data_IF_847463640723
#
_entry.id   IF_847463640723
#
_cell.length_a   1.000
_cell.length_b   1.000
_cell.length_c   1.000
_cell.angle_alpha   90.00
_cell.angle_beta   90.00
_cell.angle_gamma   90.00
#
_symmetry.space_group_name_H-M   'P 1'
#
loop_
_entity.id
_entity.type
_entity.pdbx_description
1 polymer ?
#
# COMPACT_ATOMS: atom_id res chain seq x y z
N UNK A 1 14.25 -13.08 14.82
CA UNK A 1 13.12 -13.21 13.35
C UNK A 1 12.28 -14.10 13.56
N UNK A 2 11.03 -13.79 13.16
CA UNK A 2 10.22 -14.56 13.34
C UNK A 2 8.99 -14.53 12.35
N UNK A 3 8.33 -15.93 11.82
CA UNK A 3 7.75 -15.97 10.44
C UNK A 3 6.47 -16.20 10.86
N UNK A 4 5.29 -15.08 10.15
CA UNK A 4 4.23 -15.11 10.45
C UNK A 4 2.99 -15.91 9.36
N UNK A 5 2.28 -16.25 9.41
CA UNK A 5 1.07 -16.57 8.37
C UNK A 5 0.31 -15.10 8.35
N UNK A 6 -1.20 -15.28 7.55
CA UNK A 6 -1.98 -13.96 7.35
C UNK A 6 -2.28 -13.44 8.39
N UNK A 7 -3.17 -14.49 9.27
CA UNK A 7 -3.59 -13.84 10.17
C UNK A 7 -2.87 -13.75 11.07
N UNK A 8 -1.74 -14.12 11.19
CA UNK A 8 -0.91 -13.78 12.53
C UNK A 8 0.20 -12.57 12.15
N UNK A 9 0.37 -11.64 10.74
CA UNK A 9 0.49 -10.51 9.98
C UNK A 9 -0.25 -9.39 10.50
N UNK A 10 -2.07 -9.81 10.67
CA UNK A 10 -2.61 -9.60 10.39
C UNK A 10 -2.86 -8.52 12.35
N UNK A 11 -2.54 -9.30 12.91
CA UNK A 11 -2.95 -9.02 14.81
C UNK A 11 -1.67 -8.17 14.55
N UNK A 12 -0.58 -8.67 13.93
CA UNK A 12 1.23 -7.89 14.40
C UNK A 12 1.19 -6.63 13.67
N UNK A 13 0.55 -6.22 12.69
CA UNK A 13 0.45 -4.79 12.02
C UNK A 13 -0.70 -4.06 13.16
N UNK A 14 -2.12 -4.93 13.13
CA UNK A 14 -3.19 -3.97 13.91
C UNK A 14 -2.62 -3.80 15.74
N UNK A 15 -1.61 -4.00 15.90
CA UNK A 15 -0.98 -3.96 17.25
C UNK A 15 0.03 -2.02 16.83
N UNK A 16 -0.19 -1.83 15.97
CA UNK A 16 1.21 -0.33 15.79
C UNK A 16 0.29 0.26 17.52
N UNK A 17 1.23 1.20 17.67
CA UNK A 17 0.71 2.65 18.60
C UNK A 17 0.99 3.52 17.79
N UNK A 18 1.89 4.23 17.20
CA UNK A 18 1.86 5.52 16.86
C UNK A 18 2.17 5.12 15.36
N UNK A 19 2.99 4.50 14.30
CA UNK A 19 3.09 4.92 13.13
C UNK A 19 3.14 3.47 12.45
N UNK A 20 2.82 3.25 11.45
CA UNK A 20 2.64 2.35 10.00
C UNK A 20 3.41 2.88 8.97
N UNK A 21 4.13 2.14 8.45
CA UNK A 21 4.89 2.31 7.15
C UNK A 21 5.31 1.50 6.15
N UNK A 22 3.81 1.53 5.16
CA UNK A 22 4.17 0.24 4.01
C UNK A 22 5.27 0.77 2.62
N UNK A 23 6.11 -0.06 2.05
CA UNK A 23 6.37 0.03 0.99
C UNK A 23 5.83 -1.34 -0.03
N UNK A 24 5.57 -0.19 -0.64
CA UNK A 24 4.80 -1.64 -1.71
C UNK A 24 5.30 -1.73 -3.24
N UNK A 25 5.73 -2.37 -3.51
CA UNK A 25 6.96 -2.43 -4.79
C UNK A 25 6.25 -3.48 -5.72
N UNK A 26 5.42 -4.81 -5.81
CA UNK A 26 5.04 -5.65 -6.88
C UNK A 26 3.60 -4.83 -7.82
N UNK A 27 3.95 -4.93 -9.30
CA UNK A 27 2.97 -4.82 -10.14
C UNK A 27 1.36 -5.00 -9.82
N UNK A 28 1.42 -6.14 -9.43
CA UNK A 28 0.51 -7.08 -9.22
C UNK A 28 0.00 -7.82 -7.91
N UNK A 29 -0.66 -7.99 -7.04
CA UNK A 29 -0.89 -8.76 -6.13
C UNK A 29 -1.73 -9.61 -6.00
N UNK A 30 -1.79 -10.79 -5.98
CA UNK A 30 -2.96 -11.83 -5.73
C UNK A 30 -3.42 -12.20 -4.25
N UNK A 31 -4.23 -11.11 -3.86
CA UNK A 31 -4.86 -10.88 -2.63
C UNK A 31 -6.27 -11.26 -2.44
N UNK A 32 -6.38 -11.97 -1.39
CA UNK A 32 -8.25 -12.92 -1.01
C UNK A 32 -8.75 -11.43 -0.10
N UNK A 33 -7.95 -10.65 0.32
CA UNK A 33 -8.81 -9.14 0.82
C UNK A 33 -9.99 -8.53 -0.14
N UNK A 34 -9.52 -8.57 -0.90
CA UNK A 34 -10.36 -7.36 -1.74
C UNK A 34 -11.76 -8.13 -2.15
N UNK A 35 -11.48 -9.27 -2.39
CA UNK A 35 -12.72 -10.54 -2.56
C UNK A 35 -12.71 -10.39 -3.98
N UNK A 36 -14.04 -10.04 -4.72
CA UNK A 36 -14.32 -10.04 -5.84
C UNK A 36 -13.77 -8.62 -6.45
N UNK A 37 -13.52 -7.84 -6.51
CA UNK A 37 -13.69 -6.30 -6.78
C UNK A 37 -12.69 -6.17 -7.52
N UNK A 38 -11.29 -6.48 -7.59
CA UNK A 38 -10.75 -6.66 -9.11
C UNK A 38 -11.54 -7.45 -10.29
N UNK A 39 -11.76 -8.42 -9.55
CA UNK A 39 -12.82 -8.93 -11.43
C UNK A 39 -13.96 -7.78 -11.71
N UNK A 40 -14.69 -7.67 -10.43
CA UNK A 40 -15.85 -6.44 -11.11
C UNK A 40 -14.99 -5.24 -11.75
N UNK A 41 -14.32 -5.18 -11.41
CA UNK A 41 -13.62 -3.56 -11.71
C UNK A 41 -13.04 -3.91 -13.06
N UNK A 42 -12.55 -5.05 -13.29
CA UNK A 42 -12.12 -5.23 -14.79
C UNK A 42 -13.67 -5.30 -15.45
N UNK A 43 -14.31 -5.81 -15.09
CA UNK A 43 -15.60 -6.25 -15.70
C UNK A 43 -16.74 -4.38 -15.84
N UNK A 44 -16.24 -3.76 -15.48
CA UNK A 44 -16.53 -2.13 -15.73
C UNK A 44 -17.65 -1.98 -14.29
N UNK A 45 -17.47 -2.35 -13.96
CA UNK A 45 -18.37 -1.78 -12.34
C UNK A 45 -17.68 -1.01 -12.03
N UNK A 46 -19.04 0.41 -11.74
CA UNK A 46 -18.89 1.66 -11.59
C UNK A 46 -18.22 1.98 -9.87
N UNK A 47 -18.49 1.03 -8.90
CA UNK A 47 -17.60 1.20 -7.41
C UNK A 47 -17.79 -0.18 -6.92
N UNK A 48 -16.69 -0.14 -5.57
CA UNK A 48 -16.35 -1.25 -5.02
C UNK A 48 -17.75 -1.72 -4.14
N UNK A 49 -17.16 -2.69 -3.96
CA UNK A 49 -18.14 -3.57 -2.47
C UNK A 49 -18.24 -2.65 -1.43
N UNK A 50 -19.11 -1.43 -0.68
CA UNK A 50 -18.97 -0.68 -0.20
C UNK A 50 -19.17 -1.46 1.15
N UNK A 51 -19.99 -2.84 1.71
CA UNK A 51 -19.60 -2.79 3.11
C UNK A 51 -18.46 -3.30 3.36
N UNK A 52 -17.97 -4.11 2.66
CA UNK A 52 -16.42 -4.20 3.14
C UNK A 52 -15.59 -3.09 2.92
N UNK A 53 -15.80 -1.71 1.62
CA UNK A 53 -14.46 -0.92 2.02
C UNK A 53 -14.89 0.08 3.23
N UNK A 54 -16.17 0.13 3.66
CA UNK A 54 -16.48 1.05 4.04
C UNK A 54 -15.35 0.83 5.86
N UNK A 55 -16.03 -0.76 6.05
CA UNK A 55 -14.87 -1.35 7.01
C UNK A 55 -13.52 -1.19 7.35
N UNK A 56 -13.12 -1.23 6.25
CA UNK A 56 -11.28 -0.44 6.25
C UNK A 56 -11.71 1.12 6.55
N UNK A 57 -11.61 1.77 5.94
CA UNK A 57 -12.04 3.00 5.75
C UNK A 57 -12.69 3.54 7.07
N UNK A 58 -13.52 2.98 8.07
CA UNK A 58 -14.04 3.08 8.97
C UNK A 58 -12.89 3.10 10.11
N UNK A 59 -12.12 2.11 9.87
CA UNK A 59 -10.63 1.33 10.90
C UNK A 59 -9.87 2.53 10.52
N UNK A 60 -9.47 3.09 9.15
CA UNK A 60 -8.54 4.12 8.84
C UNK A 60 -8.73 5.77 9.99
N UNK A 61 -10.34 5.68 9.59
CA UNK A 61 -10.57 6.80 10.37
C UNK A 61 -10.28 6.99 12.28
N UNK A 62 -10.54 5.74 12.34
CA UNK A 62 -10.45 5.56 13.58
C UNK A 62 -9.38 5.56 14.37
N UNK A 63 -7.97 5.20 13.65
CA UNK A 63 -6.84 4.81 14.04
C UNK A 63 -6.04 6.58 13.66
N UNK A 64 -6.63 7.14 12.66
CA UNK A 64 -6.34 8.67 12.79
C UNK A 64 -6.52 9.55 13.80
N UNK A 65 -8.06 9.40 14.34
CA UNK A 65 -8.95 9.83 15.30
C UNK A 65 -8.36 9.54 16.61
N UNK A 66 -7.20 8.50 16.72
CA UNK A 66 -6.38 8.09 17.67
C UNK A 66 -4.91 8.79 17.90
N UNK A 67 -4.66 9.68 16.70
CA UNK A 67 -3.72 10.09 16.50
C UNK A 67 -2.27 9.57 15.86
N UNK A 68 -2.95 8.41 15.68
CA UNK A 68 -2.01 6.86 14.32
C UNK A 68 -1.58 7.56 13.21
N UNK A 69 -0.37 7.39 12.81
CA UNK A 69 -0.25 7.67 11.48
C UNK A 69 0.63 6.53 10.54
N UNK A 70 -0.55 6.15 9.72
CA UNK A 70 -0.86 5.23 8.90
C UNK A 70 0.20 5.87 7.50
N UNK A 71 0.97 5.32 6.83
CA UNK A 71 2.21 5.82 5.62
C UNK A 71 1.86 4.97 4.72
N UNK A 72 2.39 4.82 3.47
CA UNK A 72 2.44 4.11 2.65
C UNK A 72 2.96 4.99 0.92
N UNK A 73 4.29 4.50 0.95
CA UNK A 73 4.75 4.70 -0.52
C UNK A 73 4.54 3.42 -1.19
N UNK A 74 4.06 4.21 -2.84
CA UNK A 74 3.72 3.12 -3.79
C UNK A 74 4.17 3.49 -5.10
N UNK A 75 5.11 2.20 -5.24
CA UNK A 75 6.83 2.14 -6.45
C UNK A 75 5.59 1.76 -7.70
N UNK A 76 5.18 2.08 -8.87
CA UNK A 76 4.30 2.19 -9.47
C UNK A 76 5.24 1.78 -10.22
N UNK A 77 4.62 0.66 -11.67
CA UNK A 77 5.29 0.49 -12.80
C UNK A 77 5.33 1.93 -13.78
N UNK A 78 5.85 1.95 -14.52
CA UNK A 78 6.09 3.10 -15.80
C UNK A 78 4.77 2.99 -16.73
N UNK A 79 4.31 2.21 -17.11
CA UNK A 79 2.67 1.80 -17.83
C UNK A 79 2.28 1.02 -16.37
N UNK A 80 1.38 1.33 -16.08
CA UNK A 80 0.55 0.71 -15.02
C UNK A 80 -0.12 -0.16 -15.48
N UNK A 81 0.08 -1.63 -14.76
CA UNK A 81 -1.03 -2.49 -14.65
C UNK A 81 -2.48 -2.24 -14.87
N UNK A 82 -3.13 -3.35 -14.63
CA UNK A 82 -4.63 -2.95 -14.27
C UNK A 82 -5.04 -3.07 -12.95
N UNK A 83 -4.24 -3.75 -12.61
CA UNK A 83 -4.28 -3.92 -10.81
C UNK A 83 -3.83 -2.97 -10.30
N UNK A 84 -2.61 -2.32 -10.49
CA UNK A 84 -2.12 -0.62 -10.46
C UNK A 84 -3.33 0.39 -10.66
N UNK A 85 -3.80 0.33 -11.78
CA UNK A 85 -5.32 1.25 -11.74
C UNK A 85 -6.30 1.24 -10.95
N UNK A 86 -6.52 -0.17 -10.81
CA UNK A 86 -7.69 -0.89 -9.61
C UNK A 86 -7.18 0.36 -8.33
N UNK A 87 -6.00 -0.42 -8.00
CA UNK A 87 -5.33 -0.03 -6.91
C UNK A 87 -5.44 1.68 -6.06
N UNK A 88 -5.29 2.32 -7.28
CA UNK A 88 -5.88 3.89 -7.24
C UNK A 88 -6.64 4.04 -7.24
N UNK A 89 -7.47 3.99 -7.95
CA UNK A 89 -9.25 4.41 -8.14
C UNK A 89 -10.02 3.77 -6.90
N UNK A 90 -10.33 2.20 -6.61
CA UNK A 90 -10.45 1.97 -5.32
C UNK A 90 -9.78 1.64 -4.18
N UNK A 91 -9.08 1.72 -4.12
CA UNK A 91 -7.89 1.74 -3.10
C UNK A 91 -7.40 3.16 -2.46
N UNK A 92 -6.64 3.32 -3.07
CA UNK A 92 -5.89 4.90 -2.42
C UNK A 92 -6.71 6.14 -2.82
N UNK A 93 -7.41 6.26 -3.74
CA UNK A 93 -8.13 7.41 -3.64
C UNK A 93 -9.08 7.32 -2.55
N UNK A 94 -9.86 6.18 -1.98
CA UNK A 94 -10.66 6.18 -0.71
C UNK A 94 -9.99 5.90 0.25
N UNK A 95 -8.70 5.54 0.22
CA UNK A 95 -7.85 5.25 1.65
C UNK A 95 -7.30 6.84 2.16
N UNK A 96 -6.71 7.35 1.36
CA UNK A 96 -6.21 8.93 1.51
C UNK A 96 -7.19 9.91 2.24
N UNK A 97 -8.35 9.80 1.80
CA UNK A 97 -9.34 10.56 2.27
C UNK A 97 -10.11 10.17 3.93
N UNK A 98 -9.61 8.91 4.14
CA UNK A 98 -10.13 7.97 4.92
C UNK A 98 -8.86 8.15 6.00
N UNK A 99 -7.80 8.45 6.18
CA UNK A 99 -6.80 8.80 6.83
C UNK A 99 -5.29 8.13 6.72
N UNK A 100 -5.07 7.58 5.64
CA UNK A 100 -3.96 7.00 5.13
C UNK A 100 -2.87 8.19 4.28
N UNK A 101 -1.92 8.44 4.71
CA UNK A 101 -0.77 9.07 3.82
C UNK A 101 0.10 8.27 3.09
N UNK A 102 -0.55 8.52 1.42
CA UNK A 102 -0.02 7.83 0.73
C UNK A 102 0.50 8.89 -0.55
N UNK A 103 1.81 7.86 -0.82
CA UNK A 103 2.73 8.71 -1.68
C UNK A 103 3.13 7.89 -2.79
N UNK A 104 3.38 8.35 -4.04
CA UNK A 104 4.07 7.57 -5.21
C UNK A 104 5.18 7.44 -5.69
N UNK A 105 5.83 6.89 -6.17
CA UNK A 105 6.74 6.80 -7.15
C UNK A 105 6.77 6.12 -8.14
N UNK A 106 6.05 6.78 -9.60
CA UNK A 106 6.06 5.99 -10.62
C UNK A 106 7.81 6.04 -11.57
N UNK A 107 7.82 4.72 -12.11
CA UNK A 107 8.87 4.44 -12.99
C UNK A 107 9.29 5.42 -13.82
N UNK A 108 10.06 5.79 -14.32
CA UNK A 108 10.08 6.64 -15.77
C UNK A 108 9.58 8.49 -15.30
N UNK A 109 9.00 8.30 -14.24
CA UNK A 109 8.76 9.87 -13.78
C UNK A 109 9.53 10.18 -12.31
N UNK A 110 9.18 9.27 -11.60
CA UNK A 110 10.33 9.98 -10.48
C UNK A 110 11.90 9.11 -10.47
N UNK A 111 12.65 9.73 -9.62
CA UNK A 111 13.68 9.16 -9.27
C UNK A 111 13.11 8.22 -7.94
N UNK A 112 13.38 6.82 -8.34
CA UNK A 112 13.35 5.70 -7.55
C UNK A 112 14.82 5.59 -6.53
N UNK A 113 14.30 5.98 -5.28
CA UNK A 113 15.50 5.95 -4.36
C UNK A 113 16.48 4.14 -4.70
N UNK A 114 17.61 3.78 -4.74
CA UNK A 114 17.91 2.82 -4.19
C UNK A 114 18.37 1.74 -3.02
N UNK A 115 17.09 2.24 -1.99
CA UNK A 115 17.48 1.27 -0.47
C UNK A 115 16.20 0.94 -0.59
N UNK A 116 15.86 -0.06 -0.23
CA UNK A 116 14.94 -1.25 -0.05
C UNK A 116 13.41 -0.96 -0.97
N UNK A 117 13.57 -0.61 -2.19
CA UNK A 117 12.31 -0.40 -3.09
C UNK A 117 12.05 -1.23 -3.52
N UNK A 118 12.91 -2.42 -3.99
CA UNK A 118 13.15 -3.75 -4.63
C UNK A 118 11.82 -4.97 -4.16
N UNK A 119 11.14 -4.67 -2.76
CA UNK A 119 10.80 -5.63 -2.17
C UNK A 119 9.58 -5.04 -1.30
N UNK A 120 9.01 -5.84 -0.71
CA UNK A 120 7.74 -5.05 -0.05
C UNK A 120 7.84 -5.55 1.50
N UNK A 121 7.95 -4.55 2.56
CA UNK A 121 8.16 -4.24 3.82
C UNK A 121 6.97 -3.73 4.68
N UNK A 122 7.12 -3.65 5.78
CA UNK A 122 6.46 -2.46 6.76
C UNK A 122 7.68 -2.20 7.79
N UNK A 123 7.54 -0.82 8.63
CA UNK A 123 8.02 -0.54 9.59
C UNK A 123 7.03 -0.27 10.61
N UNK A 124 7.01 -0.80 11.74
CA UNK A 124 5.72 -0.83 12.54
C UNK A 124 7.03 0.23 13.88
N UNK A 125 6.12 1.41 14.15
CA UNK A 125 6.53 2.06 15.03
C UNK A 125 8.12 2.61 14.81
N UNK A 126 8.32 2.60 13.48
CA UNK A 126 10.01 3.15 13.66
C UNK A 126 10.86 1.82 14.15
N UNK A 127 10.61 0.86 14.72
CA UNK A 127 11.25 -0.49 15.15
C UNK A 127 11.36 -1.62 14.53
N UNK A 128 10.26 -2.26 14.26
CA UNK A 128 10.29 -3.75 13.68
C UNK A 128 9.85 -3.48 12.60
N UNK A 129 10.65 -4.55 11.70
CA UNK A 129 10.31 -4.40 10.05
C UNK A 129 9.40 -5.85 10.04
N UNK A 130 8.65 -5.94 9.14
CA UNK A 130 8.01 -6.92 8.87
C UNK A 130 8.32 -6.98 7.03
N UNK A 131 9.30 -8.03 6.58
CA UNK A 131 9.68 -8.70 5.39
C UNK A 131 8.62 -9.31 4.51
N UNK A 132 7.82 -9.13 3.30
CA UNK A 132 6.88 -9.42 2.82
C UNK A 132 7.67 -10.76 1.88
N UNK A 133 7.01 -12.00 1.69
CA UNK A 133 7.52 -12.80 0.77
C UNK A 133 5.84 -13.47 0.15
N UNK A 134 6.29 -13.24 -0.87
CA UNK A 134 5.31 -13.59 -2.54
C UNK A 134 5.90 -14.92 -3.60
N UNK A 135 5.19 -15.61 -3.60
CA UNK A 135 5.45 -16.19 -4.89
C UNK A 135 5.35 -15.85 -6.21
N UNK A 136 5.65 -16.20 -6.99
CA UNK A 136 5.84 -15.44 -8.87
C UNK A 136 4.26 -15.30 -9.23
N UNK A 137 3.67 -15.28 -8.65
CA UNK A 137 1.88 -14.89 -8.97
C UNK A 137 1.39 -14.05 -7.95
N UNK A 138 2.41 -13.04 -6.93
CA UNK A 138 1.73 -12.60 -6.18
C UNK A 138 1.64 -12.57 -5.21
N UNK A 139 0.97 -14.36 -4.72
CA UNK A 139 0.30 -14.50 -3.78
C UNK A 139 1.04 -14.44 -2.50
N UNK A 140 0.45 -13.81 -1.08
CA UNK A 140 1.27 -13.70 0.08
C UNK A 140 1.57 -15.53 0.38
N UNK A 141 2.96 -15.62 0.99
CA UNK A 141 3.10 -16.81 1.33
C UNK A 141 3.40 -17.02 2.68
N UNK A 142 3.92 -15.83 2.99
CA UNK A 142 4.40 -15.85 4.67
C UNK A 142 5.22 -13.82 4.84
N UNK A 143 5.42 -13.80 6.15
CA UNK A 143 5.93 -12.55 6.72
C UNK A 143 7.03 -12.91 7.72
N UNK A 144 8.50 -11.98 7.77
CA UNK A 144 9.06 -12.36 8.36
C UNK A 144 9.72 -10.96 9.22
N UNK A 145 9.69 -11.26 10.47
CA UNK A 145 9.77 -9.91 11.47
C UNK A 145 11.06 -9.93 12.43
N UNK A 146 11.38 -8.76 12.28
CA UNK A 146 13.08 -8.76 12.44
C UNK A 146 13.03 -7.24 13.32
N UNK A 147 13.83 -6.55 14.53
CA UNK A 147 14.26 -5.66 14.52
C UNK A 147 15.09 -4.85 13.88
N UNK A 148 14.81 -3.56 13.58
CA UNK A 148 15.81 -2.88 12.79
C UNK A 148 16.98 -2.12 13.66
N UNK A 149 17.27 -2.41 13.92
CA UNK A 149 18.78 -1.87 15.50
C UNK A 149 19.45 -0.96 14.76
N UNK A 150 19.85 -0.82 13.30
CA UNK A 150 20.85 0.28 12.57
C UNK A 150 19.97 1.72 12.76
N UNK A 151 18.93 1.63 12.29
CA UNK A 151 17.55 2.56 11.89
C UNK A 151 17.49 1.99 10.07
N UNK A 152 17.90 1.03 9.46
CA UNK A 152 18.47 1.20 8.08
C UNK A 152 16.83 1.46 7.28
N UNK A 153 15.64 0.36 7.90
CA UNK A 153 14.69 0.73 6.95
C UNK A 153 13.90 2.23 7.48
N UNK A 154 14.13 2.52 8.57
CA UNK A 154 13.57 3.68 9.23
C UNK A 154 14.14 4.73 8.29
N UNK A 155 15.54 4.75 7.97
CA UNK A 155 16.42 5.78 7.00
C UNK A 155 15.58 5.37 5.35
N UNK A 156 15.48 4.32 4.92
CA UNK A 156 14.56 3.73 3.87
C UNK A 156 13.70 4.20 3.75
N UNK A 157 12.65 4.36 4.64
CA UNK A 157 11.40 5.00 4.70
C UNK A 157 11.28 6.08 4.85
N UNK A 158 11.94 7.26 5.54
CA UNK A 158 12.53 9.00 5.70
C UNK A 158 12.86 9.23 3.78
N UNK A 159 13.68 8.40 3.46
CA UNK A 159 13.58 9.09 1.82
C UNK A 159 13.13 8.63 1.05
N UNK A 160 12.64 7.15 0.93
CA UNK A 160 11.45 7.24 -0.32
C UNK A 160 10.05 8.22 -0.13
N UNK A 161 9.96 8.18 1.43
CA UNK A 161 8.83 9.68 1.56
C UNK A 161 9.49 10.48 1.15
N UNK A 162 10.26 11.09 1.07
CA UNK A 162 10.68 12.55 0.66
C UNK A 162 10.88 12.52 -1.47
N UNK A 163 11.30 11.24 -1.13
CA UNK A 163 11.22 11.52 -3.11
C UNK A 163 9.92 11.05 -3.62
N UNK A 164 8.91 10.42 -2.87
CA UNK A 164 7.50 10.62 -3.41
C UNK A 164 6.45 11.70 -3.65
N UNK A 165 5.63 11.55 -4.18
CA UNK A 165 4.45 12.41 -4.37
C UNK A 165 3.65 12.10 -3.46
N UNK A 166 2.36 13.22 -3.15
CA UNK A 166 1.64 13.05 -2.40
C UNK A 166 0.50 12.45 -3.40
N UNK A 167 0.17 11.16 -3.20
CA UNK A 167 -0.93 10.29 -4.17
C UNK A 167 -2.18 11.21 -4.78
N UNK A 168 -2.82 11.80 -3.93
CA UNK A 168 -3.89 12.67 -4.54
C UNK A 168 -3.57 14.01 -5.70
N UNK A 169 -2.56 14.28 -5.06
CA UNK A 169 -2.12 15.38 -6.38
C UNK A 169 -1.54 14.90 -7.38
N UNK A 170 -0.72 13.94 -7.34
CA UNK A 170 -0.42 12.95 -8.96
C UNK A 170 -1.20 12.35 -9.81
N UNK A 171 -2.36 11.90 -8.86
CA UNK A 171 -3.76 11.00 -9.42
C UNK A 171 -4.51 12.23 -10.32
N UNK A 172 -4.76 13.51 -9.75
CA UNK A 172 -5.84 14.44 -9.92
C UNK A 172 -4.62 14.86 -11.19
N UNK A 173 -3.49 14.98 -11.65
CA UNK A 173 -2.36 15.65 -12.93
C UNK A 173 -2.38 14.27 -13.80
N UNK A 174 -2.92 13.09 -13.29
CA UNK A 174 -2.71 12.08 -14.60
C UNK A 174 -4.14 11.48 -15.10
N UNK A 175 -4.91 12.33 -15.00
CA UNK A 175 -6.26 11.85 -15.71
C UNK A 175 -6.67 10.54 -17.08
N UNK A 176 -5.81 10.56 -17.81
CA UNK A 176 -5.05 9.67 -18.82
C UNK A 176 -5.18 8.00 -18.03
N UNK A 177 -4.76 8.06 -16.89
CA UNK A 177 -4.61 6.92 -15.81
C UNK A 177 -5.92 6.25 -15.65
N UNK A 178 -7.19 7.01 -15.52
CA UNK A 178 -8.21 6.88 -15.38
C UNK A 178 -8.90 5.66 -15.59
N UNK A 179 -9.95 4.89 -15.45
CA UNK A 179 -10.43 3.93 -16.23
C UNK A 179 -11.65 4.70 -17.15
N UNK A 180 -11.49 5.06 -18.57
CA UNK A 180 -12.62 5.09 -18.99
C UNK A 180 -13.58 4.51 -19.10
N UNK A 181 -14.91 4.88 -17.91
CA UNK A 181 -15.86 3.90 -18.23
C UNK A 181 -16.67 4.30 -19.77
N UNK A 182 -16.75 3.93 -20.23
CA UNK A 182 -18.17 3.67 -20.93
C UNK A 182 -19.25 4.82 -20.36
N UNK A 183 -19.81 5.86 -21.29
CA UNK A 183 -21.32 6.25 -20.53
C UNK A 183 -22.14 5.29 -21.54
#
# INVERSE_FOLDING_TARGET
MTRLDIGELGVHLGRYQRTLFRMETLPEYAVTSDGDDFNRWLAGAHEPTWERKNRWLDVLRAERAEGKVSRRVRVLSEELTEYERYSCEWGYALNAPAGEDIRVLRRGEHVIPDAHTDHDWWLVDGRDVVLMRYDNEGRFKFADTQPDPTGEYLDAAGLAWESAEPFLEWWARHPELHRQVAV
#
